data_IF_249978806868
#
_entry.id   IF_249978806868
#
_cell.length_a   1.000
_cell.length_b   1.000
_cell.length_c   1.000
_cell.angle_alpha   90.00
_cell.angle_beta   90.00
_cell.angle_gamma   90.00
#
_symmetry.space_group_name_H-M   'P 1'
#
loop_
_entity.id
_entity.type
_entity.pdbx_description
1 polymer ?
#
# COMPACT_ATOMS: atom_id res chain seq x y z
N UNK A 1 26.96 38.77 -37.02
CA UNK A 1 25.80 37.85 -36.41
C UNK A 1 25.53 38.35 -34.95
N UNK A 2 24.16 38.43 -35.19
CA UNK A 2 23.61 38.59 -33.66
C UNK A 2 24.04 37.31 -32.58
N UNK A 3 24.19 38.12 -31.46
CA UNK A 3 24.30 36.41 -30.48
C UNK A 3 22.94 36.70 -29.53
N UNK A 4 22.34 35.45 -29.91
CA UNK A 4 20.85 34.83 -29.48
C UNK A 4 21.20 35.19 -27.85
N UNK A 5 20.90 36.10 -27.15
CA UNK A 5 21.33 35.71 -25.72
C UNK A 5 19.89 34.58 -25.43
N UNK A 6 20.71 33.35 -24.76
CA UNK A 6 19.77 31.95 -24.67
C UNK A 6 19.39 32.67 -23.16
N UNK A 7 18.18 32.88 -23.44
CA UNK A 7 17.66 33.10 -21.74
C UNK A 7 17.30 31.83 -20.64
N UNK A 8 17.95 31.93 -19.97
CA UNK A 8 17.90 30.06 -19.09
C UNK A 8 16.63 30.46 -17.84
N UNK A 9 15.85 29.44 -17.81
CA UNK A 9 14.74 29.53 -16.86
C UNK A 9 15.57 29.68 -15.06
N UNK A 10 14.85 30.45 -14.29
CA UNK A 10 15.07 30.68 -12.91
C UNK A 10 15.58 29.40 -11.93
N UNK A 11 16.40 29.33 -11.25
CA UNK A 11 16.86 27.91 -10.47
C UNK A 11 15.57 27.28 -10.01
N UNK A 12 14.68 28.23 -9.42
CA UNK A 12 13.63 27.70 -8.69
C UNK A 12 12.49 27.60 -9.39
N UNK A 13 12.71 27.53 -10.64
CA UNK A 13 11.75 27.64 -11.49
C UNK A 13 11.79 25.93 -12.11
N UNK A 14 13.74 25.47 -12.42
CA UNK A 14 13.64 24.02 -12.60
C UNK A 14 13.55 23.30 -11.59
N UNK A 15 13.88 23.50 -10.21
CA UNK A 15 13.82 22.86 -9.01
C UNK A 15 11.90 22.59 -8.84
N UNK A 16 10.98 23.47 -8.95
CA UNK A 16 9.34 23.00 -9.34
C UNK A 16 9.15 22.21 -10.77
N UNK A 17 10.05 22.14 -11.77
CA UNK A 17 9.38 21.52 -12.57
C UNK A 17 10.26 20.43 -12.21
N UNK A 18 10.87 20.04 -11.89
CA UNK A 18 11.41 18.41 -11.06
C UNK A 18 11.05 18.12 -10.16
N UNK A 19 10.38 18.98 -9.13
CA UNK A 19 9.61 18.37 -8.11
C UNK A 19 8.14 17.67 -8.68
N UNK A 20 7.28 18.64 -9.64
CA UNK A 20 6.21 17.93 -10.51
C UNK A 20 6.48 16.73 -11.38
N UNK A 21 7.87 16.41 -11.62
CA UNK A 21 8.26 15.07 -12.79
C UNK A 21 8.04 14.03 -11.46
N UNK A 22 6.72 12.71 -11.25
CA UNK A 22 6.56 12.01 -10.39
C UNK A 22 7.82 10.45 -10.76
N UNK A 23 7.72 10.61 -12.27
CA UNK A 23 9.01 9.30 -12.53
C UNK A 23 10.30 9.38 -12.70
N UNK A 24 10.92 8.87 -11.78
CA UNK A 24 12.03 9.03 -11.42
C UNK A 24 13.40 9.03 -12.99
N UNK A 25 12.95 8.39 -13.67
CA UNK A 25 13.61 7.54 -15.22
C UNK A 25 13.47 9.31 -15.82
N UNK A 26 12.24 9.98 -15.84
CA UNK A 26 11.91 11.04 -16.48
C UNK A 26 12.67 12.15 -15.96
N UNK A 27 12.81 12.35 -14.60
CA UNK A 27 13.54 13.27 -13.57
C UNK A 27 14.81 13.22 -14.61
N UNK A 28 15.66 12.04 -14.02
CA UNK A 28 16.59 12.26 -14.62
C UNK A 28 17.33 12.35 -15.66
N UNK A 29 16.49 11.82 -16.97
CA UNK A 29 16.44 12.65 -18.25
C UNK A 29 16.45 13.52 -18.52
N UNK A 30 15.43 14.68 -17.36
CA UNK A 30 15.69 15.87 -17.48
C UNK A 30 16.58 16.77 -16.44
N UNK A 31 17.18 16.32 -15.73
CA UNK A 31 18.28 16.32 -15.14
C UNK A 31 19.38 16.64 -15.95
N UNK A 32 19.83 15.35 -16.88
CA UNK A 32 20.95 14.88 -18.20
C UNK A 32 20.74 16.35 -18.90
N UNK A 33 19.64 16.40 -19.51
CA UNK A 33 19.02 17.63 -20.31
C UNK A 33 19.71 18.67 -19.79
N UNK A 34 19.63 19.25 -18.77
CA UNK A 34 20.19 20.19 -17.93
C UNK A 34 21.24 20.74 -17.71
N UNK A 35 22.48 19.98 -17.96
CA UNK A 35 23.96 19.41 -17.49
C UNK A 35 24.67 20.30 -18.57
N UNK A 36 24.43 20.49 -20.22
CA UNK A 36 25.23 21.01 -20.85
C UNK A 36 25.52 22.46 -20.74
N UNK A 37 24.21 23.01 -19.92
CA UNK A 37 24.19 24.58 -19.93
C UNK A 37 24.58 24.48 -18.05
N UNK A 38 25.20 23.95 -17.25
CA UNK A 38 25.16 23.89 -15.88
C UNK A 38 24.24 24.72 -15.03
N UNK A 39 23.06 24.16 -15.55
CA UNK A 39 21.62 24.69 -14.79
C UNK A 39 21.10 23.72 -14.01
N UNK A 40 22.11 22.80 -13.56
CA UNK A 40 21.70 21.35 -12.53
C UNK A 40 21.83 22.19 -11.11
N UNK A 41 22.25 23.22 -11.28
CA UNK A 41 21.90 23.86 -9.39
C UNK A 41 21.97 22.77 -8.23
N UNK A 42 21.52 22.87 -7.15
CA UNK A 42 21.46 21.60 -6.49
C UNK A 42 20.99 19.84 -6.83
N UNK A 43 20.53 20.41 -8.00
CA UNK A 43 20.23 18.55 -8.51
C UNK A 43 21.51 17.93 -9.59
N UNK A 44 22.48 19.16 -9.60
CA UNK A 44 23.82 17.99 -9.81
C UNK A 44 24.23 17.63 -8.37
N UNK A 45 23.67 17.51 -7.33
CA UNK A 45 24.19 16.74 -6.33
C UNK A 45 23.14 15.62 -6.13
N UNK A 46 22.56 15.69 -6.78
CA UNK A 46 21.02 14.18 -6.72
C UNK A 46 21.65 13.27 -8.31
N UNK A 47 22.03 14.15 -9.12
CA UNK A 47 23.18 13.97 -10.27
C UNK A 47 24.40 13.14 -9.94
N UNK A 48 24.96 13.39 -9.03
CA UNK A 48 26.07 12.75 -8.72
C UNK A 48 25.64 11.21 -7.68
N UNK A 49 24.66 11.74 -7.13
CA UNK A 49 24.34 10.36 -6.07
C UNK A 49 23.90 9.25 -7.19
N UNK A 50 23.38 9.72 -8.22
CA UNK A 50 22.99 8.39 -9.02
C UNK A 50 23.99 7.51 -9.71
N UNK A 51 25.13 8.32 -9.45
CA UNK A 51 26.07 7.46 -10.01
C UNK A 51 26.64 6.23 -9.07
N UNK A 52 25.94 6.40 -7.67
CA UNK A 52 26.80 5.36 -6.93
C UNK A 52 25.33 4.72 -6.34
N UNK A 53 24.31 5.43 -6.68
CA UNK A 53 22.59 5.14 -6.28
C UNK A 53 21.47 4.46 -7.13
N UNK A 54 20.35 4.08 -7.29
CA UNK A 54 19.51 3.26 -8.19
C UNK A 54 18.80 4.50 -8.15
N UNK A 55 17.83 4.72 -9.02
CA UNK A 55 16.88 5.56 -9.28
C UNK A 55 15.81 5.35 -8.13
N UNK A 56 15.45 4.49 -7.71
CA UNK A 56 14.19 4.67 -7.08
C UNK A 56 14.45 4.78 -5.39
N UNK A 57 16.23 4.69 -4.88
CA UNK A 57 16.61 5.30 -3.92
C UNK A 57 16.79 6.56 -3.36
N UNK A 58 16.54 7.48 -4.86
CA UNK A 58 16.56 8.93 -4.81
C UNK A 58 15.47 10.09 -5.11
N UNK A 59 14.12 9.37 -5.52
CA UNK A 59 13.39 9.98 -5.73
C UNK A 59 12.12 9.59 -5.66
N UNK A 60 10.86 9.92 -5.30
CA UNK A 60 10.74 10.98 -5.24
C UNK A 60 10.66 10.98 -3.38
N UNK A 61 11.22 9.80 -2.69
CA UNK A 61 11.80 9.65 -1.68
C UNK A 61 13.07 9.51 -1.39
N UNK A 62 14.03 10.62 -0.98
CA UNK A 62 15.10 9.65 -0.63
C UNK A 62 15.31 8.82 0.27
N UNK A 63 15.94 7.68 -0.02
CA UNK A 63 16.24 6.20 0.57
C UNK A 63 17.32 6.09 1.09
N UNK A 64 17.52 6.37 2.75
CA UNK A 64 19.21 6.57 2.69
C UNK A 64 19.17 4.89 3.30
N UNK A 65 19.98 4.41 3.19
CA UNK A 65 20.50 2.70 3.45
C UNK A 65 21.58 3.10 4.42
N UNK A 66 22.21 1.26 4.81
CA UNK A 66 23.75 1.16 5.67
C UNK A 66 24.66 1.51 4.75
N UNK A 67 24.73 1.15 3.35
CA UNK A 67 25.11 1.68 2.21
C UNK A 67 25.82 3.45 2.30
N UNK A 68 24.97 3.74 2.76
CA UNK A 68 24.97 5.62 2.29
C UNK A 68 26.44 5.64 3.29
N UNK A 69 26.67 5.02 4.23
CA UNK A 69 27.34 5.62 5.86
C UNK A 69 29.06 4.42 5.27
N UNK A 70 29.23 4.52 4.01
CA UNK A 70 30.36 3.80 3.34
C UNK A 70 30.31 4.38 2.26
N UNK A 71 29.99 5.36 1.40
CA UNK A 71 29.78 6.54 0.17
C UNK A 71 31.06 7.27 0.85
N UNK A 72 31.60 7.87 -0.58
CA UNK A 72 32.85 8.56 -0.27
C UNK A 72 32.30 10.00 0.00
N UNK A 73 33.90 10.22 0.65
CA UNK A 73 33.30 11.98 0.78
C UNK A 73 32.59 13.05 -0.41
N UNK A 74 32.93 12.95 -1.20
CA UNK A 74 32.32 13.80 -2.20
C UNK A 74 30.33 13.22 -2.17
N UNK A 75 30.74 12.29 -2.25
CA UNK A 75 28.96 11.81 -2.57
C UNK A 75 28.31 11.89 -0.81
N UNK A 76 28.83 12.13 0.04
CA UNK A 76 28.21 12.05 1.35
C UNK A 76 27.95 13.35 1.17
N UNK A 77 28.93 14.62 1.16
CA UNK A 77 28.40 15.74 0.40
C UNK A 77 27.16 16.25 -0.02
N UNK A 78 27.11 15.76 -1.24
CA UNK A 78 26.05 15.60 -2.09
C UNK A 78 24.91 14.81 -1.53
N UNK A 79 24.86 13.73 -1.08
CA UNK A 79 23.73 13.45 -0.03
C UNK A 79 23.26 14.76 0.96
N UNK A 80 23.87 15.12 1.47
CA UNK A 80 23.96 16.04 2.40
C UNK A 80 23.15 17.25 2.01
N UNK A 81 23.60 17.84 0.75
CA UNK A 81 23.29 19.00 0.19
C UNK A 81 21.80 18.86 -0.69
N UNK A 82 21.21 17.64 -0.87
CA UNK A 82 20.15 17.04 -1.60
C UNK A 82 19.60 17.07 -0.55
N UNK A 83 19.36 16.30 0.77
CA UNK A 83 18.68 16.21 1.72
C UNK A 83 18.10 17.49 2.15
N UNK A 84 18.78 18.50 1.98
CA UNK A 84 17.66 19.88 2.26
C UNK A 84 16.47 20.09 1.58
N UNK A 85 16.53 19.31 0.20
CA UNK A 85 15.40 19.72 -0.44
C UNK A 85 14.05 18.95 -0.63
N UNK A 86 14.83 17.78 0.75
CA UNK A 86 13.55 16.64 0.86
C UNK A 86 12.94 17.29 1.70
N UNK A 87 11.40 16.90 1.53
CA UNK A 87 10.31 17.02 2.74
C UNK A 87 10.56 15.83 3.85
N UNK A 88 10.69 14.59 3.20
CA UNK A 88 10.54 13.34 3.41
C UNK A 88 11.75 12.13 2.74
N UNK A 89 12.09 11.87 3.99
CA UNK A 89 13.50 10.56 3.72
C UNK A 89 12.39 9.47 3.98
N UNK A 90 12.83 8.21 3.71
CA UNK A 90 12.71 6.96 4.27
C UNK A 90 14.39 6.54 4.57
N UNK A 91 14.39 5.82 6.39
CA UNK A 91 15.53 5.17 6.46
C UNK A 91 15.18 3.78 6.51
N UNK A 92 16.36 2.87 6.04
CA UNK A 92 16.13 1.41 6.00
C UNK A 92 17.36 0.78 6.41
N UNK A 93 17.54 0.29 7.80
CA UNK A 93 18.47 -0.14 8.22
C UNK A 93 19.72 0.15 8.89
N UNK A 94 19.32 1.80 9.23
CA UNK A 94 20.74 2.90 9.19
C UNK A 94 20.61 2.76 10.86
N UNK A 95 21.93 2.61 10.57
CA UNK A 95 22.35 1.99 12.49
C UNK A 95 23.36 3.22 13.30
N UNK A 96 23.50 4.51 12.58
CA UNK A 96 24.01 5.35 13.31
C UNK A 96 23.32 6.66 13.16
N UNK A 97 22.86 6.65 14.22
CA UNK A 97 21.83 8.05 14.21
C UNK A 97 22.24 9.35 14.29
N UNK A 98 23.65 9.60 14.92
CA UNK A 98 24.08 10.56 14.97
C UNK A 98 25.22 11.15 13.81
N UNK A 99 25.34 10.43 12.44
CA UNK A 99 25.43 10.64 11.43
C UNK A 99 23.81 11.28 11.02
N UNK A 100 23.17 10.42 10.88
CA UNK A 100 21.62 10.50 10.14
C UNK A 100 21.12 12.27 11.03
N UNK A 101 21.60 12.68 11.86
CA UNK A 101 21.01 13.65 12.85
C UNK A 101 21.84 15.04 12.06
N UNK A 102 23.12 14.64 11.91
CA UNK A 102 24.18 15.38 10.73
C UNK A 102 23.54 16.03 9.47
N UNK A 103 22.99 14.85 8.87
CA UNK A 103 22.87 14.82 7.50
C UNK A 103 21.07 15.07 6.89
N UNK A 104 20.49 15.15 7.95
CA UNK A 104 19.00 16.03 8.18
C UNK A 104 18.59 16.69 8.62
N UNK A 105 18.43 17.77 8.23
CA UNK A 105 16.94 18.89 8.87
C UNK A 105 16.47 18.26 9.59
N UNK A 106 16.18 18.92 10.93
CA UNK A 106 15.32 18.93 12.15
C UNK A 106 13.74 18.91 11.41
N UNK A 107 13.55 19.37 10.53
CA UNK A 107 12.10 19.67 9.97
C UNK A 107 11.96 18.28 9.03
N UNK A 108 12.76 17.37 8.66
CA UNK A 108 12.15 16.89 7.78
C UNK A 108 11.65 15.24 8.78
N UNK A 109 10.14 14.93 7.63
CA UNK A 109 9.46 13.98 7.92
C UNK A 109 10.15 12.34 7.63
N UNK A 110 10.38 11.80 8.90
CA UNK A 110 11.47 10.82 8.51
C UNK A 110 10.17 9.11 8.51
N UNK A 111 10.64 8.32 7.65
CA UNK A 111 10.05 7.27 7.38
C UNK A 111 11.08 6.22 7.72
N UNK A 112 10.72 5.09 9.02
CA UNK A 112 11.73 4.14 9.08
C UNK A 112 11.24 2.68 8.86
N UNK A 113 12.05 1.77 8.13
CA UNK A 113 12.06 0.53 7.64
C UNK A 113 12.98 0.25 8.58
N UNK A 114 12.39 -0.80 9.56
CA UNK A 114 13.75 -1.22 10.48
C UNK A 114 13.44 -3.20 10.69
N UNK A 115 14.30 -3.46 10.23
CA UNK A 115 14.26 -5.10 9.92
C UNK A 115 14.67 -5.76 11.44
N UNK A 116 15.86 -5.00 12.02
CA UNK A 116 16.36 -5.12 13.14
C UNK A 116 16.45 -4.32 14.13
N UNK A 117 15.79 -4.05 15.23
CA UNK A 117 16.37 -2.86 16.01
C UNK A 117 17.78 -3.64 17.03
N UNK A 118 18.24 -2.47 17.29
CA UNK A 118 19.77 -2.51 17.85
C UNK A 118 19.07 -2.51 19.39
N UNK A 119 19.88 -3.17 20.08
CA UNK A 119 19.44 -3.23 21.29
C UNK A 119 20.14 -2.45 22.29
N UNK A 120 21.07 -1.29 21.75
CA UNK A 120 21.44 -0.48 22.52
C UNK A 120 20.98 1.00 23.73
N UNK A 121 20.76 1.10 24.44
CA UNK A 121 20.06 2.17 25.29
C UNK A 121 19.96 2.92 24.47
N UNK A 122 21.34 3.72 24.15
CA UNK A 122 21.87 5.01 23.02
C UNK A 122 21.47 5.12 22.52
N UNK A 123 21.37 3.69 20.98
CA UNK A 123 20.67 4.00 19.89
C UNK A 123 19.32 4.48 19.92
N UNK A 124 18.28 3.83 21.29
CA UNK A 124 17.15 3.91 21.35
C UNK A 124 16.88 5.54 21.77
N UNK A 125 17.77 6.14 22.90
CA UNK A 125 17.31 7.81 23.40
C UNK A 125 17.82 8.43 22.28
N UNK A 126 18.84 8.27 21.72
CA UNK A 126 18.93 9.22 20.03
C UNK A 126 17.61 8.89 18.91
N UNK A 127 17.39 7.69 18.98
CA UNK A 127 16.30 7.52 18.35
C UNK A 127 14.74 8.27 18.56
N UNK A 128 14.28 8.48 19.86
CA UNK A 128 13.11 8.96 20.36
C UNK A 128 13.49 10.35 20.14
N UNK A 129 14.46 10.96 19.84
CA UNK A 129 14.47 12.32 19.80
C UNK A 129 14.26 12.55 17.79
N UNK A 130 14.28 11.68 17.36
CA UNK A 130 13.98 11.75 15.89
C UNK A 130 12.25 12.48 15.50
N UNK A 131 11.82 13.07 14.97
CA UNK A 131 10.80 13.50 13.81
C UNK A 131 10.32 12.20 13.44
N UNK A 132 10.23 10.79 13.74
CA UNK A 132 9.62 10.03 13.16
C UNK A 132 7.80 9.76 13.08
N UNK A 133 7.24 9.78 11.48
CA UNK A 133 6.17 9.75 11.19
C UNK A 133 5.63 8.78 10.52
N UNK A 134 6.61 7.64 10.66
CA UNK A 134 5.86 6.53 10.07
C UNK A 134 7.25 5.12 10.48
N UNK A 135 6.81 4.55 11.00
CA UNK A 135 7.51 3.30 11.04
C UNK A 135 7.02 2.16 10.59
N UNK A 136 8.20 1.39 10.45
CA UNK A 136 7.53 0.05 9.51
C UNK A 136 8.97 -1.41 10.08
N UNK A 137 8.59 -2.27 10.35
CA UNK A 137 9.21 -3.14 11.21
C UNK A 137 8.88 -4.60 10.15
N UNK A 138 9.90 -5.13 10.17
CA UNK A 138 9.93 -6.48 9.63
C UNK A 138 10.47 -7.31 10.68
N UNK A 139 10.86 -6.96 11.49
CA UNK A 139 11.34 -7.87 12.64
C UNK A 139 10.42 -9.24 13.26
N UNK A 140 10.89 -10.11 13.00
CA UNK A 140 9.62 -10.88 13.51
C UNK A 140 10.15 -11.43 15.39
N UNK A 141 11.53 -11.02 15.57
CA UNK A 141 12.06 -11.24 17.11
C UNK A 141 12.27 -9.81 18.16
N UNK A 142 12.20 -8.40 17.52
CA UNK A 142 12.21 -7.27 18.55
C UNK A 142 10.48 -6.68 19.00
N UNK A 143 9.61 -7.45 19.24
CA UNK A 143 8.13 -6.04 19.70
C UNK A 143 8.49 -5.73 20.35
N UNK A 144 8.54 -5.99 21.79
CA UNK A 144 8.39 -5.39 22.85
C UNK A 144 8.99 -4.05 22.98
N UNK A 145 10.60 -3.91 23.02
CA UNK A 145 11.46 -2.23 23.45
C UNK A 145 10.91 -1.78 22.55
N UNK A 146 10.59 -2.25 21.00
CA UNK A 146 9.79 -1.11 19.98
C UNK A 146 8.75 -0.81 20.45
N UNK A 147 7.64 -1.25 20.88
CA UNK A 147 6.14 -1.15 21.44
C UNK A 147 6.47 0.47 22.57
N UNK A 148 7.47 -0.42 23.68
CA UNK A 148 7.79 0.36 24.70
C UNK A 148 8.41 2.06 24.32
N UNK A 149 9.30 1.87 23.23
CA UNK A 149 9.40 3.48 22.61
C UNK A 149 8.70 4.09 21.67
N UNK A 150 7.74 3.48 21.28
CA UNK A 150 6.66 4.00 20.36
C UNK A 150 6.22 5.05 20.95
N UNK A 151 5.68 5.28 22.34
CA UNK A 151 4.76 6.45 23.24
C UNK A 151 5.80 7.41 23.48
N UNK A 152 6.66 8.01 23.23
CA UNK A 152 7.28 8.77 23.03
C UNK A 152 8.11 9.32 21.32
N UNK A 153 7.09 8.85 20.61
CA UNK A 153 7.27 9.51 19.13
C UNK A 153 5.80 9.68 18.69
N UNK A 154 5.54 11.43 19.22
CA UNK A 154 4.37 11.76 19.19
C UNK A 154 4.18 12.60 17.70
N UNK A 155 4.74 12.51 16.68
CA UNK A 155 4.58 12.46 15.36
C UNK A 155 4.35 11.26 14.53
N UNK A 156 4.14 10.28 15.59
CA UNK A 156 3.94 8.87 14.78
C UNK A 156 2.99 9.36 14.13
N UNK A 157 2.03 8.51 12.75
CA UNK A 157 1.07 9.06 11.96
C UNK A 157 0.85 7.25 11.33
N UNK A 158 1.62 6.88 11.43
CA UNK A 158 1.87 5.14 10.35
C UNK A 158 2.72 4.55 11.21
N UNK A 159 1.66 3.33 11.45
CA UNK A 159 2.90 2.08 11.74
C UNK A 159 2.58 0.40 11.37
N UNK A 160 3.58 0.08 10.66
CA UNK A 160 3.40 -0.88 10.30
C UNK A 160 4.20 -1.90 10.92
N UNK A 161 3.51 -3.47 11.13
CA UNK A 161 4.31 -4.04 11.92
C UNK A 161 3.99 -5.86 11.30
N UNK A 162 5.23 -6.37 10.93
CA UNK A 162 4.92 -7.92 10.48
C UNK A 162 5.24 -8.22 12.12
N UNK A 163 4.42 -8.77 12.17
CA UNK A 163 4.56 -9.91 13.98
C UNK A 163 4.80 -10.99 13.65
N UNK A 164 4.91 -12.11 14.84
CA UNK A 164 4.47 -13.20 14.98
C UNK A 164 3.72 -12.79 16.45
N UNK A 165 2.33 -13.36 16.75
CA UNK A 165 1.46 -13.21 17.67
C UNK A 165 1.37 -12.30 18.65
N UNK A 166 3.26 -12.58 19.56
CA UNK A 166 3.46 -12.57 20.83
C UNK A 166 3.19 -11.10 20.62
N UNK A 167 2.79 -10.30 21.75
CA UNK A 167 2.42 -8.61 21.97
C UNK A 167 1.44 -8.09 21.06
N UNK A 168 0.73 -8.60 20.63
CA UNK A 168 -0.11 -7.94 19.64
C UNK A 168 -1.21 -6.90 20.77
N UNK A 169 -1.78 -7.43 21.78
CA UNK A 169 -2.81 -6.88 23.05
C UNK A 169 -1.79 -5.56 23.44
N UNK A 170 -0.64 -5.62 24.32
CA UNK A 170 -0.09 -4.66 24.39
C UNK A 170 0.57 -3.43 23.39
N UNK A 171 0.36 -3.91 21.99
CA UNK A 171 0.72 -3.09 20.66
C UNK A 171 -0.75 -2.23 20.87
N UNK A 172 -1.89 -2.86 20.39
CA UNK A 172 -3.07 -2.38 20.38
C UNK A 172 -3.43 -1.57 21.51
N UNK A 173 -2.90 -1.97 22.49
CA UNK A 173 -3.22 -1.04 24.31
C UNK A 173 -2.44 0.76 23.60
N UNK A 174 -1.07 0.62 23.04
CA UNK A 174 -0.83 1.22 22.73
C UNK A 174 -1.35 2.30 21.90
N UNK A 175 -1.59 1.80 20.72
CA UNK A 175 -2.42 2.51 19.27
C UNK A 175 -3.61 3.21 19.85
N UNK A 176 -4.29 2.23 20.96
CA UNK A 176 -5.29 3.09 21.86
C UNK A 176 -5.47 4.39 22.54
N UNK A 177 -4.15 4.57 22.61
CA UNK A 177 -3.66 5.70 23.24
C UNK A 177 -3.17 6.30 22.45
N UNK A 178 -2.67 6.23 21.54
CA UNK A 178 -2.20 7.29 20.41
C UNK A 178 -3.60 8.55 20.06
N UNK A 179 -2.46 9.72 20.19
CA UNK A 179 -3.56 10.59 19.62
C UNK A 179 -3.14 11.05 18.40
N UNK A 180 -1.94 10.36 17.17
CA UNK A 180 -1.68 11.15 16.56
C UNK A 180 -2.02 9.77 14.88
N UNK A 181 -1.84 8.35 15.67
CA UNK A 181 -1.70 7.66 14.46
C UNK A 181 -2.92 7.08 13.43
N UNK A 182 -2.95 7.26 12.57
CA UNK A 182 -4.11 7.31 11.90
C UNK A 182 -4.05 6.03 10.69
N UNK A 183 -2.88 5.58 10.37
CA UNK A 183 -2.48 4.53 9.61
C UNK A 183 -2.11 2.98 10.55
N UNK A 184 -2.31 1.84 10.48
CA UNK A 184 -2.47 0.54 11.43
C UNK A 184 -2.28 -0.08 10.18
N UNK A 185 -0.92 -0.97 10.19
CA UNK A 185 -0.97 -2.37 9.38
C UNK A 185 -0.52 -3.47 10.08
N UNK A 186 -1.10 -4.40 10.34
CA UNK A 186 -1.07 -5.54 11.22
C UNK A 186 -0.57 -6.73 10.18
N UNK A 187 0.27 -7.12 9.61
CA UNK A 187 0.75 -7.88 8.26
C UNK A 187 1.04 -9.15 9.44
N UNK A 188 0.69 -10.39 9.04
CA UNK A 188 0.97 -11.81 9.38
C UNK A 188 1.88 -12.48 8.11
N UNK A 189 2.76 -13.46 8.18
CA UNK A 189 3.29 -14.25 7.52
C UNK A 189 2.13 -15.04 6.97
N UNK A 190 2.39 -15.18 5.29
CA UNK A 190 1.46 -16.30 4.95
C UNK A 190 2.20 -17.32 5.20
N UNK A 191 3.06 -17.32 5.15
CA UNK A 191 3.80 -18.92 5.52
C UNK A 191 3.62 -18.99 6.89
N UNK A 192 2.78 -19.78 7.75
CA UNK A 192 3.18 -19.47 9.60
C UNK A 192 1.75 -20.96 9.48
N UNK A 193 2.04 -21.08 10.61
CA UNK A 193 0.76 -22.49 10.91
C UNK A 193 -0.44 -21.92 11.92
N UNK A 194 -0.55 -20.51 12.28
CA UNK A 194 -1.24 -20.70 13.12
C UNK A 194 -2.10 -18.93 12.92
N UNK A 195 -3.10 -18.73 12.93
CA UNK A 195 -3.81 -17.35 13.30
C UNK A 195 -3.79 -16.59 14.16
N UNK A 196 -3.78 -15.27 14.32
CA UNK A 196 -3.97 -14.54 15.91
C UNK A 196 -5.02 -15.13 16.42
N UNK A 197 -5.22 -15.28 17.12
CA UNK A 197 -6.35 -15.23 18.19
C UNK A 197 -6.60 -14.26 18.73
N UNK A 198 -7.44 -13.59 18.71
CA UNK A 198 -8.03 -12.50 18.72
C UNK A 198 -9.03 -12.14 20.19
N UNK A 199 -8.01 -11.74 21.44
CA UNK A 199 -8.97 -11.72 22.41
C UNK A 199 -10.13 -10.30 22.63
N UNK A 200 -10.77 -10.51 23.52
CA UNK A 200 -11.92 -9.38 23.82
C UNK A 200 -11.21 -8.10 23.95
N UNK A 201 -9.92 -7.92 24.91
CA UNK A 201 -8.80 -6.80 25.01
C UNK A 201 -8.63 -6.17 23.60
N UNK A 202 -8.70 -6.91 22.98
CA UNK A 202 -7.99 -6.48 21.36
C UNK A 202 -8.87 -5.62 20.45
N UNK A 203 -10.19 -6.04 20.65
CA UNK A 203 -11.16 -5.77 19.62
C UNK A 203 -11.44 -4.39 20.13
N UNK A 204 -11.34 -4.65 21.86
CA UNK A 204 -11.85 -2.97 22.68
C UNK A 204 -11.02 -1.95 22.53
N UNK A 205 -9.55 -2.03 22.35
CA UNK A 205 -8.71 -1.02 22.21
C UNK A 205 -8.40 -0.79 20.78
N UNK A 206 -8.93 -1.54 19.82
CA UNK A 206 -9.44 -1.12 18.53
C UNK A 206 -10.89 -0.23 18.04
N UNK A 207 -11.65 -0.68 18.81
CA UNK A 207 -12.87 0.35 18.94
C UNK A 207 -12.58 1.68 19.57
N UNK A 208 -11.81 1.80 20.88
CA UNK A 208 -11.42 2.74 21.24
C UNK A 208 -10.39 3.38 20.62
N UNK A 209 -9.76 2.92 19.55
CA UNK A 209 -8.53 3.62 18.65
C UNK A 209 -9.33 4.59 17.64
N UNK A 210 -10.42 3.56 17.06
CA UNK A 210 -11.30 4.06 16.34
C UNK A 210 -12.48 5.26 16.83
N UNK A 211 -12.87 5.29 17.94
CA UNK A 211 -13.04 6.27 18.29
C UNK A 211 -13.09 7.85 18.46
N UNK A 212 -11.35 7.44 19.14
CA UNK A 212 -10.83 8.68 19.45
C UNK A 212 -10.23 9.52 18.17
N UNK A 213 -9.69 8.42 17.22
CA UNK A 213 -8.50 9.12 16.12
C UNK A 213 -9.65 9.74 14.94
N UNK A 214 -8.54 10.35 14.22
CA UNK A 214 -9.25 10.04 12.23
C UNK A 214 -8.36 8.95 11.72
N UNK A 215 -8.89 7.94 12.19
CA UNK A 215 -8.37 6.98 11.63
C UNK A 215 -8.54 6.58 10.01
N UNK A 216 -7.70 6.58 9.18
CA UNK A 216 -7.18 6.53 7.68
C UNK A 216 -7.23 5.31 6.89
N UNK A 217 -6.27 4.33 8.00
CA UNK A 217 -5.84 3.23 7.13
C UNK A 217 -6.02 1.89 8.20
N UNK A 218 -6.50 1.33 8.19
CA UNK A 218 -6.39 -0.11 8.86
C UNK A 218 -6.43 -1.74 8.18
N UNK A 219 -5.47 -2.33 8.38
CA UNK A 219 -5.04 -3.60 7.91
C UNK A 219 -4.66 -4.39 8.42
N UNK A 220 -5.07 -5.76 8.69
CA UNK A 220 -4.86 -6.75 9.68
C UNK A 220 -5.24 -8.28 9.25
N UNK A 221 -4.45 -9.39 9.46
CA UNK A 221 -4.00 -10.36 8.42
C UNK A 221 -4.15 -11.59 9.27
N UNK A 222 -4.81 -12.93 9.29
CA UNK A 222 -5.19 -14.14 10.27
C UNK A 222 -5.30 -13.97 11.60
N UNK A 223 -7.14 -12.73 11.55
CA UNK A 223 -7.37 -12.87 12.59
C UNK A 223 -8.49 -13.76 12.71
N UNK A 224 -8.36 -14.53 13.81
CA UNK A 224 -9.61 -15.25 14.37
C UNK A 224 -10.13 -14.97 15.47
N UNK A 225 -11.60 -14.38 15.31
CA UNK A 225 -12.24 -13.83 16.03
C UNK A 225 -13.95 -15.10 16.90
N UNK A 226 -13.61 -15.99 16.66
CA UNK A 226 -14.29 -17.01 16.91
C UNK A 226 -14.72 -17.39 18.62
N UNK A 227 -13.81 -16.72 19.22
CA UNK A 227 -13.54 -16.79 20.75
C UNK A 227 -14.32 -15.85 21.72
N UNK A 228 -14.06 -14.51 20.93
CA UNK A 228 -14.96 -13.15 21.24
C UNK A 228 -16.09 -13.38 21.54
N UNK A 229 -17.17 -12.83 21.93
CA UNK A 229 -18.37 -12.74 21.90
C UNK A 229 -19.02 -11.88 21.02
N UNK A 230 -20.38 -12.35 20.73
CA UNK A 230 -20.96 -11.51 19.79
C UNK A 230 -21.16 -10.41 19.32
N UNK A 231 -21.39 -9.57 20.52
CA UNK A 231 -21.79 -8.41 20.94
C UNK A 231 -20.83 -7.54 20.42
N UNK A 232 -19.31 -7.71 21.10
CA UNK A 232 -18.16 -7.30 20.96
C UNK A 232 -17.58 -6.96 19.33
N UNK A 233 -17.86 -8.34 18.61
CA UNK A 233 -17.79 -8.53 17.31
C UNK A 233 -18.46 -7.92 16.51
N UNK A 234 -19.87 -7.52 16.72
CA UNK A 234 -20.22 -6.63 16.05
C UNK A 234 -20.06 -5.44 16.22
N UNK A 235 -20.01 -4.77 17.53
CA UNK A 235 -19.54 -3.22 17.95
C UNK A 235 -17.92 -3.13 17.10
N UNK A 236 -17.04 -4.52 17.10
CA UNK A 236 -15.67 -4.37 16.39
C UNK A 236 -16.21 -3.49 14.83
N UNK A 237 -17.44 -4.38 14.33
CA UNK A 237 -17.42 -4.11 12.57
C UNK A 237 -18.40 -3.35 12.25
N UNK A 238 -18.79 -2.81 13.09
CA UNK A 238 -19.58 -1.52 12.93
C UNK A 238 -18.94 -0.46 13.17
N UNK A 239 -18.26 -0.53 14.39
CA UNK A 239 -16.51 0.53 14.71
C UNK A 239 -15.96 1.03 13.28
N UNK A 240 -15.31 0.06 12.62
CA UNK A 240 -14.46 -0.15 11.35
C UNK A 240 -15.20 0.35 10.62
N UNK A 241 -15.84 -0.36 9.81
CA UNK A 241 -17.05 -0.08 9.04
C UNK A 241 -17.25 1.09 8.69
N UNK A 242 -18.01 1.38 9.89
CA UNK A 242 -19.00 2.95 9.94
C UNK A 242 -18.37 4.25 9.85
N UNK A 243 -16.89 3.85 10.30
CA UNK A 243 -15.97 5.09 10.29
C UNK A 243 -15.43 6.26 9.32
N UNK A 244 -16.02 7.29 9.50
CA UNK A 244 -16.12 8.61 8.02
C UNK A 244 -14.63 8.88 7.49
N UNK A 245 -13.63 8.74 8.32
CA UNK A 245 -12.35 9.03 8.38
C UNK A 245 -11.19 8.07 7.35
N UNK A 246 -12.07 6.75 7.33
CA UNK A 246 -11.27 5.56 7.21
C UNK A 246 -11.70 5.74 5.51
N UNK A 247 -9.97 5.27 4.98
CA UNK A 247 -9.89 5.69 3.30
C UNK A 247 -9.43 4.64 2.91
N UNK A 248 -8.87 3.35 3.59
CA UNK A 248 -8.69 2.19 3.12
C UNK A 248 -8.87 1.14 4.39
N UNK A 249 -9.76 0.23 4.14
CA UNK A 249 -9.97 -1.22 4.84
C UNK A 249 -9.08 -2.70 4.40
N UNK A 250 -7.92 -3.09 4.80
CA UNK A 250 -8.05 -4.24 4.59
C UNK A 250 -7.81 -5.33 5.26
N UNK A 251 -8.22 -6.42 4.81
CA UNK A 251 -8.73 -7.51 5.97
C UNK A 251 -8.41 -8.96 5.37
N UNK A 252 -6.96 -9.99 5.58
CA UNK A 252 -6.67 -10.82 5.33
C UNK A 252 -7.02 -11.75 5.49
N UNK A 253 -6.85 -12.96 4.92
CA UNK A 253 -7.15 -14.15 5.66
C UNK A 253 -7.32 -14.82 7.05
N UNK A 254 -8.33 -13.71 7.33
CA UNK A 254 -9.20 -13.36 8.32
C UNK A 254 -11.20 -14.31 8.54
N UNK A 255 -11.18 -15.15 9.79
CA UNK A 255 -12.43 -15.85 9.66
C UNK A 255 -13.49 -14.38 9.81
N UNK A 256 -14.18 -13.84 9.10
CA UNK A 256 -15.29 -12.92 9.02
C UNK A 256 -16.54 -13.42 10.11
N UNK A 257 -16.63 -14.89 10.03
CA UNK A 257 -17.77 -15.33 10.87
C UNK A 257 -19.05 -14.80 9.76
N UNK A 258 -20.63 -14.93 10.83
CA UNK A 258 -21.60 -14.07 10.12
C UNK A 258 -21.68 -12.83 10.70
N UNK A 259 -20.88 -11.82 9.98
CA UNK A 259 -21.17 -10.48 9.84
C UNK A 259 -22.47 -10.37 8.90
N UNK A 260 -23.62 -9.66 9.05
CA UNK A 260 -24.44 -9.18 9.06
C UNK A 260 -23.53 -7.86 8.31
N UNK A 261 -23.56 -8.20 6.51
CA UNK A 261 -23.10 -6.89 5.95
C UNK A 261 -24.27 -5.89 5.61
N UNK A 262 -25.45 -6.21 6.12
CA UNK A 262 -26.68 -5.35 5.74
C UNK A 262 -26.66 -4.47 6.81
N UNK A 263 -25.98 -4.04 7.55
CA UNK A 263 -25.99 -3.41 8.85
C UNK A 263 -25.26 -2.54 8.86
N UNK A 264 -24.16 -2.64 8.05
CA UNK A 264 -23.14 -1.98 7.82
C UNK A 264 -22.61 -0.66 6.88
N UNK A 265 -21.92 0.32 6.83
CA UNK A 265 -21.96 1.55 6.27
C UNK A 265 -20.61 1.18 5.37
N UNK A 266 -20.17 1.54 4.20
CA UNK A 266 -18.93 1.69 3.36
C UNK A 266 -18.24 2.62 3.20
N UNK A 267 -18.13 3.90 3.90
CA UNK A 267 -17.65 5.24 3.55
C UNK A 267 -16.17 5.19 3.32
N UNK A 268 -15.79 4.23 3.42
CA UNK A 268 -13.77 4.28 2.57
C UNK A 268 -14.43 4.14 1.33
N UNK A 269 -12.95 4.51 0.80
CA UNK A 269 -12.99 4.63 -0.71
C UNK A 269 -12.18 3.18 -1.41
N UNK A 270 -11.38 2.71 -0.47
CA UNK A 270 -10.84 1.19 -0.55
C UNK A 270 -11.29 -0.25 0.43
N UNK A 271 -11.81 -1.20 -0.39
CA UNK A 271 -12.35 -2.29 0.64
C UNK A 271 -11.15 -3.00 0.18
N UNK A 272 -10.90 -4.33 0.73
CA UNK A 272 -10.00 -5.45 0.70
C UNK A 272 -10.05 -6.68 1.12
N UNK A 273 -10.89 -7.26 1.15
CA UNK A 273 -11.22 -8.40 1.91
C UNK A 273 -10.60 -9.86 0.80
N UNK A 274 -9.24 -10.13 1.62
CA UNK A 274 -8.55 -11.22 1.25
C UNK A 274 -8.32 -13.02 1.51
N UNK A 275 -9.21 -13.59 1.03
CA UNK A 275 -9.17 -15.30 1.60
C UNK A 275 -9.94 -15.19 3.08
N UNK A 276 -10.96 -14.14 3.05
CA UNK A 276 -11.91 -13.85 4.05
C UNK A 276 -13.04 -14.89 4.50
N UNK A 277 -13.07 -16.13 3.72
CA UNK A 277 -13.74 -17.48 3.68
C UNK A 277 -15.54 -16.61 3.31
N UNK A 278 -15.42 -15.97 2.93
CA UNK A 278 -16.92 -15.27 3.32
C UNK A 278 -18.00 -16.18 1.92
N UNK A 279 -19.00 -16.63 2.82
CA UNK A 279 -20.28 -17.25 2.67
C UNK A 279 -21.03 -16.94 2.01
N UNK A 280 -21.84 -17.39 0.80
CA UNK A 280 -22.57 -16.77 -0.16
C UNK A 280 -24.00 -15.97 0.48
N UNK A 281 -23.74 -16.05 1.83
CA UNK A 281 -24.56 -14.99 2.33
C UNK A 281 -24.31 -13.25 2.77
N UNK A 282 -23.28 -13.80 2.86
CA UNK A 282 -22.07 -12.85 3.29
C UNK A 282 -21.57 -11.97 1.94
N UNK A 283 -21.87 -12.59 1.06
CA UNK A 283 -20.74 -12.10 -0.07
C UNK A 283 -22.36 -11.27 -0.84
N UNK A 284 -23.71 -11.92 -0.81
CA UNK A 284 -25.08 -11.37 -1.23
C UNK A 284 -24.94 -9.92 -0.67
N UNK A 285 -25.45 -9.85 0.79
CA UNK A 285 -25.69 -8.59 1.55
C UNK A 285 -24.30 -7.66 1.33
N UNK A 286 -22.99 -8.04 1.20
CA UNK A 286 -21.92 -7.05 0.61
C UNK A 286 -22.15 -6.37 -0.53
N UNK A 287 -22.74 -7.60 -1.54
CA UNK A 287 -22.97 -6.86 -2.64
C UNK A 287 -23.95 -5.66 -2.66
N UNK A 288 -25.00 -6.02 -2.45
CA UNK A 288 -25.97 -5.34 -2.02
C UNK A 288 -25.96 -3.63 -1.33
N UNK A 289 -24.98 -3.95 -0.31
CA UNK A 289 -24.45 -2.81 -0.02
C UNK A 289 -23.36 -2.07 -0.68
N UNK A 290 -22.97 -2.22 -1.69
CA UNK A 290 -21.91 -1.46 -2.71
C UNK A 290 -22.33 -0.75 -3.54
N UNK A 291 -23.50 -0.82 -4.03
CA UNK A 291 -24.59 0.10 -4.77
C UNK A 291 -24.69 1.64 -4.30
N UNK A 292 -24.57 1.69 -2.83
CA UNK A 292 -24.70 3.01 -2.42
C UNK A 292 -23.87 3.18 -1.92
N UNK A 293 -21.96 2.64 -1.90
CA UNK A 293 -20.93 2.82 -1.06
C UNK A 293 -20.49 3.65 -1.66
N UNK A 294 -19.20 3.95 -0.88
CA UNK A 294 -17.98 4.75 -1.56
C UNK A 294 -16.90 4.34 -2.03
N UNK A 295 -16.77 3.25 -2.14
CA UNK A 295 -16.13 2.09 -2.41
C UNK A 295 -15.31 2.05 -4.25
N UNK A 296 -14.20 2.89 -4.31
CA UNK A 296 -13.97 3.05 -5.76
C UNK A 296 -12.83 1.96 -5.57
N UNK A 297 -12.20 1.37 -4.83
CA UNK A 297 -11.69 0.25 -5.13
C UNK A 297 -11.66 -1.26 -4.25
N UNK A 298 -12.38 -2.53 -4.98
CA UNK A 298 -12.88 -3.47 -4.54
C UNK A 298 -11.99 -4.13 -4.60
N UNK A 299 -11.05 -5.24 -3.72
CA UNK A 299 -10.90 -6.09 -3.98
C UNK A 299 -11.07 -7.87 -3.03
N UNK A 300 -11.38 -8.66 -3.79
CA UNK A 300 -12.07 -10.20 -3.31
C UNK A 300 -11.27 -11.11 -3.73
N UNK A 301 -10.25 -11.57 -2.91
CA UNK A 301 -9.24 -12.66 -3.74
C UNK A 301 -9.69 -14.01 -2.75
N UNK A 302 -9.56 -14.86 -3.41
CA UNK A 302 -9.85 -15.82 -2.85
C UNK A 302 -11.17 -16.46 -2.31
N UNK A 303 -12.25 -16.13 -3.46
CA UNK A 303 -13.69 -16.76 -3.28
C UNK A 303 -13.85 -18.23 -3.63
N UNK A 304 -13.93 -18.97 -2.96
CA UNK A 304 -14.05 -20.33 -3.49
C UNK A 304 -15.46 -20.95 -4.46
N UNK A 305 -16.36 -20.01 -4.56
CA UNK A 305 -17.60 -20.21 -5.41
C UNK A 305 -17.47 -19.26 -6.70
N UNK A 306 -17.95 -19.79 -7.38
CA UNK A 306 -18.00 -18.68 -8.57
C UNK A 306 -19.11 -18.19 -8.41
N UNK A 307 -20.63 -18.84 -8.12
CA UNK A 307 -21.70 -18.20 -8.09
C UNK A 307 -21.50 -16.93 -7.11
N UNK A 308 -20.81 -16.75 -6.29
CA UNK A 308 -20.58 -15.53 -5.60
C UNK A 308 -19.75 -14.18 -6.61
N UNK A 309 -19.55 -14.82 -7.35
CA UNK A 309 -18.59 -13.62 -8.05
C UNK A 309 -19.30 -13.00 -9.12
N UNK A 310 -20.45 -14.18 -9.31
CA UNK A 310 -21.42 -13.80 -10.68
C UNK A 310 -22.62 -13.12 -10.29
N UNK A 311 -23.05 -13.33 -9.14
CA UNK A 311 -24.03 -12.76 -8.38
C UNK A 311 -23.38 -11.03 -8.29
N UNK A 312 -22.18 -10.79 -7.72
CA UNK A 312 -21.04 -9.67 -7.64
C UNK A 312 -21.25 -8.89 -9.19
N UNK A 313 -20.83 -9.44 -10.25
CA UNK A 313 -20.84 -8.61 -11.23
C UNK A 313 -22.11 -8.67 -12.04
N UNK A 314 -23.40 -8.80 -11.65
CA UNK A 314 -24.78 -8.58 -12.01
C UNK A 314 -24.99 -7.35 -11.33
N UNK A 315 -24.24 -7.10 -9.82
CA UNK A 315 -24.33 -5.41 -9.39
C UNK A 315 -23.35 -4.30 -9.34
N UNK A 316 -22.12 -4.93 -9.87
CA UNK A 316 -21.24 -3.84 -10.35
C UNK A 316 -21.29 -2.94 -11.25
N UNK A 317 -22.00 -2.63 -12.38
CA UNK A 317 -22.96 -1.82 -13.18
C UNK A 317 -23.35 -0.52 -12.34
N UNK A 318 -24.22 -0.77 -10.89
CA UNK A 318 -24.83 -0.14 -10.22
C UNK A 318 -24.07 0.54 -9.70
N UNK A 319 -22.74 0.28 -9.08
CA UNK A 319 -21.10 0.72 -7.94
C UNK A 319 -20.79 1.52 -8.15
N UNK A 320 -20.02 2.38 -7.77
CA UNK A 320 -18.83 3.35 -8.31
C UNK A 320 -17.63 2.81 -8.21
N UNK A 321 -17.64 1.07 -8.09
CA UNK A 321 -16.22 0.57 -8.33
C UNK A 321 -15.18 0.74 -9.51
N UNK A 322 -14.22 1.26 -9.57
CA UNK A 322 -13.00 1.69 -10.52
C UNK A 322 -12.08 0.63 -10.61
N UNK A 323 -11.68 -0.07 -9.66
CA UNK A 323 -10.66 -0.82 -9.63
C UNK A 323 -11.05 -1.99 -9.39
N UNK A 324 -11.37 -3.30 -9.84
CA UNK A 324 -11.59 -4.27 -9.47
C UNK A 324 -10.58 -5.40 -9.37
N UNK A 325 -10.31 -5.91 -7.59
CA UNK A 325 -9.42 -6.92 -7.91
C UNK A 325 -9.83 -8.83 -7.46
N UNK A 326 -9.75 -9.12 -8.35
CA UNK A 326 -10.27 -10.74 -7.79
C UNK A 326 -9.47 -11.70 -8.12
N UNK A 327 -7.96 -11.50 -8.16
CA UNK A 327 -6.56 -12.21 -8.02
C UNK A 327 -7.34 -13.77 -7.33
N UNK A 328 -7.04 -14.64 -7.43
CA UNK A 328 -6.45 -16.23 -6.94
C UNK A 328 -8.50 -16.59 -6.98
N UNK A 329 -9.31 -16.45 -7.84
CA UNK A 329 -10.60 -16.85 -7.71
C UNK A 329 -10.84 -18.33 -8.67
N UNK A 330 -11.61 -18.63 -8.48
CA UNK A 330 -12.09 -20.07 -9.13
C UNK A 330 -13.46 -19.45 -9.98
N UNK A 331 -13.08 -19.84 -11.21
CA UNK A 331 -14.12 -19.65 -12.54
C UNK A 331 -14.23 -20.99 -13.10
N UNK A 332 -15.51 -21.78 -13.31
CA UNK A 332 -15.18 -22.90 -14.00
C UNK A 332 -15.57 -23.01 -15.36
N UNK A 333 -15.42 -23.70 -15.88
CA UNK A 333 -14.89 -23.89 -17.27
C UNK A 333 -15.78 -22.96 -18.60
N UNK A 334 -17.35 -23.51 -17.96
CA UNK A 334 -18.67 -23.92 -18.27
C UNK A 334 -19.18 -21.73 -17.90
N UNK A 335 -18.59 -21.25 -17.06
CA UNK A 335 -19.27 -20.07 -16.64
C UNK A 335 -18.50 -18.45 -16.79
N UNK A 336 -17.33 -19.17 -17.89
CA UNK A 336 -16.24 -17.87 -18.33
C UNK A 336 -17.40 -16.72 -18.99
N UNK A 337 -18.53 -17.37 -19.79
CA UNK A 337 -19.01 -16.37 -20.31
C UNK A 337 -20.09 -15.89 -20.03
N UNK A 338 -20.62 -16.36 -18.83
CA UNK A 338 -21.16 -15.01 -18.03
C UNK A 338 -20.05 -14.17 -17.51
N UNK A 339 -19.27 -14.68 -17.26
CA UNK A 339 -18.99 -14.08 -16.10
C UNK A 339 -18.12 -12.76 -16.80
N UNK A 340 -17.55 -13.26 -18.37
CA UNK A 340 -17.24 -11.84 -19.42
C UNK A 340 -18.27 -10.95 -20.02
N UNK A 341 -19.56 -11.71 -20.10
CA UNK A 341 -20.83 -11.08 -20.09
C UNK A 341 -21.37 -10.14 -18.90
N UNK A 342 -20.85 -10.66 -18.17
CA UNK A 342 -21.44 -9.47 -16.73
C UNK A 342 -20.07 -8.18 -16.63
N UNK A 343 -18.44 -8.68 -16.99
CA UNK A 343 -18.07 -7.68 -17.04
C UNK A 343 -18.03 -6.95 -18.02
N UNK A 344 -18.93 -7.13 -19.37
CA UNK A 344 -19.37 -6.57 -20.20
C UNK A 344 -20.01 -4.63 -19.80
N UNK A 345 -20.99 -5.57 -18.96
CA UNK A 345 -21.69 -4.04 -18.08
C UNK A 345 -21.18 -2.94 -17.38
N UNK A 346 -20.17 -3.77 -16.51
CA UNK A 346 -19.50 -2.90 -15.81
C UNK A 346 -18.40 -1.36 -16.28
N UNK A 347 -17.97 -0.80 -15.75
CA UNK A 347 -17.27 0.50 -16.23
C UNK A 347 -16.16 0.73 -15.15
N UNK A 348 -15.02 -0.46 -15.41
CA UNK A 348 -13.82 -0.22 -14.71
C UNK A 348 -12.98 0.22 -15.56
N UNK A 349 -11.67 1.27 -14.36
CA UNK A 349 -10.37 1.99 -14.93
C UNK A 349 -9.60 0.82 -14.81
N UNK A 350 -9.45 0.03 -14.14
CA UNK A 350 -8.36 -1.34 -13.76
C UNK A 350 -8.92 -2.52 -13.34
N UNK A 351 -8.53 -3.90 -13.76
CA UNK A 351 -9.18 -5.05 -13.90
C UNK A 351 -7.89 -5.41 -13.10
N UNK A 352 -7.74 -6.92 -12.06
CA UNK A 352 -7.10 -7.68 -11.63
C UNK A 352 -7.17 -8.57 -11.32
N UNK A 353 -6.57 -10.05 -12.38
CA UNK A 353 -7.02 -10.85 -12.14
C UNK A 353 -5.97 -12.10 -12.62
N UNK A 354 -6.48 -13.34 -11.55
CA UNK A 354 -5.29 -14.65 -12.05
C UNK A 354 -5.86 -15.35 -12.76
N UNK A 355 -5.05 -15.82 -13.91
CA UNK A 355 -6.00 -16.60 -15.25
C UNK A 355 -5.13 -18.36 -14.48
N UNK A 356 -6.08 -18.68 -14.66
CA UNK A 356 -6.24 -20.17 -14.58
C UNK A 356 -6.83 -20.47 -16.00
N UNK A 357 -7.39 -20.18 -16.39
CA UNK A 357 -8.18 -20.32 -17.76
C UNK A 357 -9.16 -19.57 -18.29
N UNK A 358 -10.01 -19.29 -19.97
CA UNK A 358 -10.59 -18.77 -20.29
C UNK A 358 -10.24 -17.42 -20.69
N UNK A 359 -9.08 -17.63 -21.21
CA UNK A 359 -8.30 -16.64 -21.74
C UNK A 359 -8.84 -16.00 -23.05
N UNK A 360 -9.19 -16.86 -24.08
CA UNK A 360 -9.77 -16.30 -24.98
C UNK A 360 -11.05 -16.12 -24.72
N UNK A 361 -11.58 -16.22 -23.80
CA UNK A 361 -13.38 -15.93 -23.99
C UNK A 361 -13.21 -14.01 -23.07
N UNK A 362 -12.13 -14.15 -22.28
CA UNK A 362 -12.04 -12.99 -21.76
C UNK A 362 -11.26 -11.62 -22.70
N UNK A 363 -10.06 -12.32 -23.58
CA UNK A 363 -9.92 -11.21 -24.37
C UNK A 363 -11.11 -10.89 -25.82
N UNK A 364 -11.51 -11.35 -26.11
CA UNK A 364 -12.68 -11.74 -26.95
C UNK A 364 -14.08 -9.89 -26.10
N UNK A 365 -14.09 -11.24 -25.18
CA UNK A 365 -15.24 -10.01 -24.31
C UNK A 365 -15.08 -8.58 -24.05
N UNK A 366 -13.65 -8.38 -23.61
CA UNK A 366 -13.02 -6.97 -23.07
C UNK A 366 -12.74 -6.07 -24.43
N UNK A 367 -12.63 -6.87 -25.53
CA UNK A 367 -12.28 -6.30 -27.29
C UNK A 367 -13.03 -4.72 -27.14
N UNK A 368 -14.21 -4.64 -26.43
CA UNK A 368 -15.07 -3.87 -27.02
C UNK A 368 -15.20 -2.12 -25.94
N UNK A 369 -14.16 -3.20 -24.67
CA UNK A 369 -14.25 -1.86 -23.96
C UNK A 369 -13.68 -0.80 -24.12
N UNK A 370 -14.07 0.29 -23.49
CA UNK A 370 -13.44 2.01 -23.17
C UNK A 370 -11.70 1.23 -23.45
N UNK A 371 -10.86 2.46 -24.60
CA UNK A 371 -9.40 2.23 -24.83
C UNK A 371 -8.54 2.70 -23.26
N UNK A 372 -8.77 2.36 -22.14
CA UNK A 372 -8.48 3.16 -20.97
C UNK A 372 -8.40 1.69 -19.79
N UNK A 373 -8.70 0.66 -20.15
CA UNK A 373 -9.17 -0.67 -18.97
C UNK A 373 -7.65 -0.95 -18.80
N UNK A 374 -6.58 -1.20 -17.44
CA UNK A 374 -5.38 -1.56 -16.94
C UNK A 374 -5.97 -2.74 -16.80
N UNK A 375 -5.50 -3.65 -17.09
CA UNK A 375 -5.55 -5.28 -17.19
C UNK A 375 -4.41 -6.33 -16.81
N UNK A 376 -4.50 -6.10 -14.92
CA UNK A 376 -3.43 -6.89 -14.56
C UNK A 376 -3.49 -8.45 -14.49
N UNK A 377 -2.73 -9.00 -15.84
CA UNK A 377 -3.25 -10.72 -15.61
C UNK A 377 -2.03 -11.36 -15.26
N UNK A 378 -1.97 -12.00 -13.71
CA UNK A 378 -1.17 -12.67 -13.83
C UNK A 378 -1.53 -14.36 -14.04
N UNK A 379 -0.87 -15.85 -14.49
CA UNK A 379 -0.76 -16.48 -14.83
C UNK A 379 0.20 -17.39 -15.19
N UNK A 380 0.29 -18.50 -13.97
CA UNK A 380 1.01 -19.57 -14.02
C UNK A 380 1.36 -20.78 -15.18
N UNK A 381 0.37 -20.07 -16.29
CA UNK A 381 0.23 -20.98 -17.00
C UNK A 381 -0.28 -20.87 -18.28
N UNK A 382 -0.18 -19.65 -18.86
CA UNK A 382 -0.07 -18.88 -19.82
C UNK A 382 0.67 -18.94 -21.33
N UNK A 383 0.52 -20.10 -22.21
CA UNK A 383 0.92 -20.36 -23.41
C UNK A 383 1.00 -18.74 -24.09
N UNK A 384 2.67 -19.00 -24.75
CA UNK A 384 3.00 -17.79 -25.81
C UNK A 384 1.98 -17.00 -26.52
N UNK A 385 0.74 -18.25 -27.04
CA UNK A 385 -0.17 -17.99 -27.96
C UNK A 385 -1.50 -17.26 -27.25
N UNK A 386 -1.85 -17.27 -25.97
CA UNK A 386 -2.41 -16.76 -24.92
C UNK A 386 -2.37 -15.14 -24.96
N UNK A 387 -1.15 -15.28 -24.61
CA UNK A 387 -0.62 -14.22 -24.17
C UNK A 387 -0.77 -12.84 -25.35
N UNK A 388 -0.15 -13.56 -26.56
CA UNK A 388 -0.27 -12.68 -27.55
C UNK A 388 -1.61 -12.33 -27.81
N UNK A 389 -2.89 -13.14 -27.94
CA UNK A 389 -4.33 -12.85 -28.22
C UNK A 389 -4.60 -12.00 -26.86
N UNK A 390 -4.59 -12.14 -25.83
CA UNK A 390 -4.44 -11.21 -24.53
C UNK A 390 -4.17 -9.64 -25.32
N UNK A 391 -2.78 -9.58 -25.91
CA UNK A 391 -2.16 -8.41 -26.48
C UNK A 391 -3.10 -7.62 -27.53
N UNK A 392 -3.16 -8.27 -28.43
CA UNK A 392 -3.78 -8.47 -29.36
C UNK A 392 -5.03 -7.91 -29.75
N UNK A 393 -5.88 -8.62 -28.73
CA UNK A 393 -7.06 -7.96 -28.37
C UNK A 393 -7.65 -7.09 -28.18
N UNK A 394 -6.70 -6.62 -26.71
CA UNK A 394 -6.52 -5.78 -25.77
C UNK A 394 -5.99 -4.51 -26.82
N UNK A 395 -6.40 -3.94 -27.79
CA UNK A 395 -5.93 -3.05 -28.12
C UNK A 395 -6.52 -1.26 -27.15
N UNK A 396 -5.28 -0.41 -26.40
CA UNK A 396 -5.68 -0.22 -25.72
C UNK A 396 -5.72 -0.38 -24.22
N UNK A 397 -4.88 -1.62 -23.93
CA UNK A 397 -5.16 -2.29 -22.65
C UNK A 397 -3.56 -2.49 -22.15
N UNK A 398 -2.85 -1.90 -21.10
CA UNK A 398 -2.24 -2.01 -20.77
C UNK A 398 -2.19 -3.42 -19.99
N UNK A 399 -1.47 -4.70 -20.68
CA UNK A 399 -1.39 -5.72 -19.91
C UNK A 399 -0.01 -5.81 -19.15
N UNK A 400 0.38 -6.25 -17.88
CA UNK A 400 1.32 -6.73 -17.24
C UNK A 400 1.19 -7.96 -17.17
N UNK A 401 2.19 -8.95 -17.38
CA UNK A 401 2.33 -10.09 -17.25
C UNK A 401 3.46 -10.13 -16.75
N UNK A 402 2.93 -11.22 -15.19
CA UNK A 402 4.47 -11.18 -14.23
C UNK A 402 4.12 -12.57 -14.52
N UNK A 403 5.71 -13.27 -14.87
CA UNK A 403 5.51 -14.51 -15.00
C UNK A 403 6.34 -14.86 -13.83
N UNK A 404 5.99 -15.39 -12.78
CA UNK A 404 7.07 -16.51 -11.84
C UNK A 404 7.59 -17.81 -12.20
#
# INVERSE_FOLDING_TARGET
>A
MAELKQTFLPIEVVLRIAFFIPIPNNLFSFIEALRPADLGGPLEHLWQLRLVKKYEELWPILVITRHDLSLEQPHQASLAEYAKYCTRVRVNNVIDINWLDRLLPSTIQQDWNINRLPSSQEFLDAWFKLKITSVCSYDFFAPRRLLQSLKYHHHLTSFTMTTQRVYMDEMLELVANSSQLQRLRLMMPLRGPRDVMVTKSMLNNVIKWFRRQTVREFEFHKWNTQSVDMDIKQEFYETIFNCNSLEKLSIGHSVLGDIDFSKLAFRMKSLDLQFCDLGVCSTTALSSRLIGSGVINLSLCGLDSSEDILKLLEILPQTPIQVLNLKAIKILYGEWKTFVDGLKTCQFDSLLFDLLGGVRLLAQGIRNKKPKLLLNVRSSRMSPGDAKNLVEYGRGIECSIDQE
#
